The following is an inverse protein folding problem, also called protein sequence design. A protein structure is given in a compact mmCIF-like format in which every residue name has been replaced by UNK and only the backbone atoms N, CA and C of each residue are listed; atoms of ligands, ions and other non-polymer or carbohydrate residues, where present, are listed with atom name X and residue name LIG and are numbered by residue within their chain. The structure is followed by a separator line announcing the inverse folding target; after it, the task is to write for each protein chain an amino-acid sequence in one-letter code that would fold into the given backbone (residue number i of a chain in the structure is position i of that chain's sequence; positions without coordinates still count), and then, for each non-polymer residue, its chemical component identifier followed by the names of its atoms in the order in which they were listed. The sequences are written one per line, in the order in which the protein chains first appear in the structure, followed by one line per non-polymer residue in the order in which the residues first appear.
data_IF_938042336021
#
_entry.id   IF_938042336021
#
_cell.length_a   1.000
_cell.length_b   1.000
_cell.length_c   1.000
_cell.angle_alpha   90.00
_cell.angle_beta   90.00
_cell.angle_gamma   90.00
#
_symmetry.space_group_name_H-M   'P 1'
#
loop_
_entity.id
_entity.type
_entity.pdbx_description
1 polymer ?
#
# COMPACT_ATOMS: atom_id res chain seq x y z
N UNK A 1 22.50 -30.72 -12.30
CA UNK A 1 23.66 -32.21 -12.19
C UNK A 1 25.11 -31.13 -11.79
N UNK A 2 25.36 -30.48 -12.62
CA UNK A 2 26.44 -28.95 -12.42
C UNK A 2 26.47 -28.66 -11.75
N UNK A 3 25.64 -28.33 -10.55
CA UNK A 3 25.21 -27.68 -9.19
C UNK A 3 25.88 -28.94 -8.42
N UNK A 4 25.11 -30.18 -8.00
CA UNK A 4 25.64 -31.24 -7.55
C UNK A 4 27.02 -31.92 -7.90
N UNK A 5 27.53 -31.45 -8.80
CA UNK A 5 29.14 -32.08 -8.98
C UNK A 5 30.04 -30.97 -8.52
N UNK A 6 29.54 -29.42 -8.42
CA UNK A 6 30.69 -28.62 -8.11
C UNK A 6 31.71 -29.04 -7.01
N UNK A 7 31.16 -29.38 -5.59
CA UNK A 7 31.29 -29.48 -4.30
C UNK A 7 32.00 -30.75 -3.77
N UNK A 8 32.08 -31.46 -4.87
CA UNK A 8 33.10 -32.90 -4.25
C UNK A 8 34.54 -31.93 -4.68
N UNK A 9 34.63 -31.29 -6.13
CA UNK A 9 35.99 -30.92 -6.61
C UNK A 9 36.59 -29.87 -5.92
N UNK A 10 36.07 -28.76 -5.75
CA UNK A 10 36.10 -27.77 -4.69
C UNK A 10 35.67 -27.18 -3.36
N UNK A 11 35.94 -27.97 -2.16
CA UNK A 11 35.84 -28.24 -0.44
C UNK A 11 35.71 -26.71 -0.33
N UNK A 12 36.61 -25.77 -0.80
CA UNK A 12 36.79 -24.21 -0.58
C UNK A 12 35.68 -23.43 -0.95
N UNK A 13 35.20 -23.68 -1.78
CA UNK A 13 34.11 -23.10 -2.53
C UNK A 13 32.96 -23.32 -1.36
N UNK A 14 32.75 -24.55 -1.25
CA UNK A 14 31.26 -24.76 -0.12
C UNK A 14 31.63 -23.95 1.13
N UNK A 15 32.90 -23.91 1.42
CA UNK A 15 33.01 -22.86 2.63
C UNK A 15 32.66 -21.14 2.32
N UNK A 16 32.72 -20.92 1.40
CA UNK A 16 32.50 -19.75 0.97
C UNK A 16 30.53 -19.33 0.90
N UNK A 17 30.14 -20.30 1.21
CA UNK A 17 28.39 -20.29 0.55
C UNK A 17 27.81 -20.18 2.42
N UNK A 18 27.55 -18.85 2.30
CA UNK A 18 27.17 -18.13 3.94
C UNK A 18 25.81 -18.87 4.27
N UNK A 19 25.15 -19.50 3.58
CA UNK A 19 24.29 -20.15 4.26
C UNK A 19 23.91 -21.97 3.56
N UNK A 20 24.59 -22.78 3.76
CA UNK A 20 24.17 -23.83 3.02
C UNK A 20 23.00 -24.57 2.90
N UNK A 21 22.53 -25.27 1.82
CA UNK A 21 20.60 -25.49 1.86
C UNK A 21 21.00 -27.04 2.34
N UNK A 22 20.23 -26.91 3.72
CA UNK A 22 20.45 -27.96 4.55
C UNK A 22 19.82 -29.66 3.73
N UNK A 23 20.04 -30.45 4.12
CA UNK A 23 19.29 -31.86 3.46
C UNK A 23 17.80 -31.91 3.18
N UNK A 24 17.31 -32.30 2.19
CA UNK A 24 15.96 -32.22 1.63
C UNK A 24 15.35 -33.35 2.93
N UNK A 25 16.42 -34.35 3.23
CA UNK A 25 15.14 -35.87 4.12
C UNK A 25 15.65 -34.83 5.46
N UNK A 26 16.17 -33.88 5.73
CA UNK A 26 16.39 -33.48 6.91
C UNK A 26 15.10 -32.14 7.14
N UNK A 27 14.91 -31.63 6.26
CA UNK A 27 14.48 -30.51 6.43
C UNK A 27 13.77 -29.64 5.05
N UNK A 28 12.54 -29.27 5.18
CA UNK A 28 11.51 -28.88 4.02
C UNK A 28 12.23 -27.64 3.58
N UNK A 29 12.34 -26.62 2.13
CA UNK A 29 12.80 -26.28 1.21
C UNK A 29 12.08 -24.46 2.10
N UNK A 30 10.87 -24.99 2.32
CA UNK A 30 10.25 -23.89 2.64
C UNK A 30 10.63 -23.63 4.08
N UNK A 31 10.53 -24.30 4.86
CA UNK A 31 10.86 -24.30 6.22
C UNK A 31 12.58 -23.51 6.47
N UNK A 32 12.85 -24.24 5.52
CA UNK A 32 14.93 -23.59 5.72
C UNK A 32 14.31 -21.63 5.20
N UNK A 33 13.67 -21.85 4.52
CA UNK A 33 13.32 -20.16 3.91
C UNK A 33 13.36 -19.48 4.88
N UNK A 34 11.97 -19.87 5.84
CA UNK A 34 11.27 -19.35 6.54
C UNK A 34 12.22 -19.02 7.60
N UNK A 35 13.47 -20.16 8.34
CA UNK A 35 14.38 -19.71 9.21
C UNK A 35 15.08 -18.35 8.64
N UNK A 36 15.73 -18.52 7.65
CA UNK A 36 16.20 -17.24 7.12
C UNK A 36 15.58 -15.65 6.81
N UNK A 37 14.38 -16.03 6.62
CA UNK A 37 13.54 -14.80 6.73
C UNK A 37 12.94 -14.06 7.85
N UNK A 38 12.66 -14.99 8.62
CA UNK A 38 12.26 -14.86 10.08
C UNK A 38 13.09 -14.12 10.99
N UNK A 39 14.10 -15.06 10.86
CA UNK A 39 15.64 -15.40 12.24
C UNK A 39 16.61 -14.43 11.61
N UNK A 40 17.10 -14.21 10.21
CA UNK A 40 18.01 -13.15 10.08
C UNK A 40 18.12 -12.10 9.46
N UNK A 41 16.81 -12.14 8.09
CA UNK A 41 16.58 -10.94 7.56
C UNK A 41 15.56 -10.42 7.80
N UNK A 42 15.12 -10.28 9.12
CA UNK A 42 13.59 -9.78 9.62
C UNK A 42 13.24 -8.53 9.28
N UNK A 43 14.26 -8.15 9.41
CA UNK A 43 14.64 -6.50 8.88
C UNK A 43 14.23 -5.98 7.56
N UNK A 44 15.08 -6.89 7.03
CA UNK A 44 14.34 -6.72 5.00
C UNK A 44 13.04 -6.91 5.30
N UNK A 45 12.16 -8.31 5.62
CA UNK A 45 11.65 -8.58 5.70
C UNK A 45 10.58 -7.66 5.71
N UNK A 46 10.72 -6.86 7.16
CA UNK A 46 9.59 -5.58 7.80
C UNK A 46 9.90 -4.67 6.59
N UNK A 47 10.61 -4.55 5.83
CA UNK A 47 11.06 -2.79 4.72
C UNK A 47 10.28 -3.41 3.51
N UNK A 48 10.12 -4.58 3.04
CA UNK A 48 9.18 -5.22 2.15
C UNK A 48 7.70 -5.20 2.86
N UNK A 49 7.67 -5.15 3.47
CA UNK A 49 6.34 -5.19 4.21
C UNK A 49 5.36 -3.52 4.00
N UNK A 50 6.54 -2.42 4.32
CA UNK A 50 6.17 -1.48 4.22
C UNK A 50 6.11 -0.82 2.71
N UNK A 51 7.28 -1.39 1.89
CA UNK A 51 7.11 -1.28 0.84
C UNK A 51 5.54 -1.99 0.07
N UNK A 52 5.42 -3.31 0.11
CA UNK A 52 3.81 -3.56 -0.16
C UNK A 52 2.45 -2.53 0.25
N UNK A 53 2.82 -1.81 1.58
CA UNK A 53 1.88 -1.02 2.01
C UNK A 53 1.62 0.24 1.54
N UNK A 54 2.61 0.65 0.52
CA UNK A 54 3.11 2.12 0.46
C UNK A 54 2.49 1.90 -1.21
N UNK A 55 2.51 0.60 -2.04
CA UNK A 55 2.43 -0.14 -3.33
C UNK A 55 0.97 0.41 -3.28
N UNK A 56 0.34 -0.69 -2.16
CA UNK A 56 -1.83 -0.12 -2.06
C UNK A 56 -2.17 1.00 -1.90
N UNK A 57 -1.23 1.50 -1.18
CA UNK A 57 -1.71 3.37 -0.99
C UNK A 57 -2.37 4.13 -2.67
N UNK A 58 -0.71 3.78 -2.90
CA UNK A 58 -0.25 4.59 -4.66
C UNK A 58 -1.09 3.76 -5.51
N UNK A 59 -1.67 2.52 -5.84
CA UNK A 59 -2.93 1.91 -6.56
C UNK A 59 -3.81 2.83 -6.45
N UNK A 60 -4.33 2.89 -5.78
CA UNK A 60 -6.25 3.27 -5.27
C UNK A 60 -5.43 5.05 -5.61
N UNK A 61 -4.61 5.68 -4.83
CA UNK A 61 -4.86 7.31 -4.72
C UNK A 61 -4.69 7.10 -6.81
N UNK A 62 -3.65 6.79 -7.56
CA UNK A 62 -3.52 6.78 -8.78
C UNK A 62 -5.45 6.28 -9.54
N UNK A 63 -5.64 5.53 -9.34
CA UNK A 63 -7.03 5.01 -9.33
C UNK A 63 -8.24 5.80 -9.00
N UNK A 64 -8.24 6.50 -8.12
CA UNK A 64 -8.90 7.36 -7.63
C UNK A 64 -9.46 8.60 -8.44
N UNK A 65 -10.28 8.15 -9.22
CA UNK A 65 -10.87 9.58 -10.26
C UNK A 65 -12.07 10.58 -9.57
N UNK A 66 -11.19 11.68 -8.81
CA UNK A 66 -12.00 12.81 -8.59
C UNK A 66 -13.37 13.25 -9.84
N UNK A 67 -14.97 13.27 -9.75
CA UNK A 67 -15.46 13.62 -10.34
C UNK A 67 -15.95 15.30 -10.71
N UNK A 68 -15.40 16.17 -11.29
CA UNK A 68 -15.52 17.62 -11.47
C UNK A 68 -16.95 17.72 -11.63
N UNK A 69 -17.38 19.13 -10.60
CA UNK A 69 -18.62 19.47 -10.62
C UNK A 69 -19.91 18.94 -9.87
N UNK A 70 -19.13 18.42 -8.91
CA UNK A 70 -20.01 18.03 -7.72
C UNK A 70 -19.59 19.62 -6.72
N UNK A 71 -20.99 19.89 -6.38
CA UNK A 71 -21.09 20.91 -5.25
C UNK A 71 -20.89 20.01 -3.57
N UNK A 72 -19.61 20.91 -3.29
CA UNK A 72 -19.47 20.06 -2.10
C UNK A 72 -19.94 21.42 -0.85
N UNK A 73 -20.60 20.87 0.06
CA UNK A 73 -21.06 21.77 1.03
C UNK A 73 -19.92 22.25 1.74
N UNK A 74 -19.97 23.39 2.23
CA UNK A 74 -19.29 24.12 3.25
C UNK A 74 -20.06 24.20 4.56
N UNK A 75 -19.35 23.00 5.51
CA UNK A 75 -20.99 23.54 6.60
C UNK A 75 -20.46 24.92 7.49
N UNK A 76 -19.75 25.14 7.18
CA UNK A 76 -19.19 26.43 8.29
C UNK A 76 -20.18 27.86 7.41
N UNK A 77 -19.91 27.51 6.29
CA UNK A 77 -20.56 28.64 5.62
C UNK A 77 -22.20 28.41 5.46
N UNK A 78 -22.79 27.12 5.57
CA UNK A 78 -24.00 26.78 5.69
C UNK A 78 -24.28 27.60 6.89
N UNK A 79 -24.20 27.13 7.91
CA UNK A 79 -24.45 27.00 9.33
C UNK A 79 -24.49 28.44 9.74
N UNK A 80 -23.31 29.22 9.05
CA UNK A 80 -23.05 31.07 9.47
C UNK A 80 -23.95 31.79 8.47
N UNK A 81 -25.23 30.77 7.91
CA UNK A 81 -25.54 31.91 7.03
C UNK A 81 -26.60 32.65 7.84
N UNK A 82 -26.99 34.10 7.20
CA UNK A 82 -27.72 34.77 8.08
C UNK A 82 -28.95 35.17 6.95
N UNK A 83 -30.10 35.46 7.40
CA UNK A 83 -31.26 35.95 7.09
C UNK A 83 -30.66 37.21 5.73
N UNK A 84 -29.96 38.25 5.88
CA UNK A 84 -29.59 39.34 4.68
C UNK A 84 -28.81 38.33 3.92
N UNK A 85 -27.84 37.09 4.11
CA UNK A 85 -27.36 36.40 2.84
C UNK A 85 -28.00 35.66 2.70
N UNK A 86 -29.67 35.07 3.50
CA UNK A 86 -30.47 33.72 2.98
C UNK A 86 -31.38 34.05 1.66
N UNK A 87 -31.99 35.61 1.84
CA UNK A 87 -33.28 35.52 1.42
C UNK A 87 -33.24 37.27 0.85
N UNK A 88 -33.98 37.73 -0.47
CA UNK A 88 -34.51 38.44 -0.71
C UNK A 88 -35.75 38.94 -1.05
N UNK A 89 -36.43 40.14 -0.25
CA UNK A 89 -37.90 40.41 0.25
C UNK A 89 -38.30 40.66 -0.79
N UNK A 90 -38.81 40.45 -2.35
CA UNK A 90 -39.19 41.35 -3.14
C UNK A 90 -41.01 41.14 -3.33
N UNK A 91 -41.10 43.10 -3.17
CA UNK A 91 -42.52 43.33 -2.91
C UNK A 91 -43.05 43.09 -4.82
N UNK A 92 -43.86 41.99 -5.30
CA UNK A 92 -44.56 42.42 -6.81
C UNK A 92 -45.95 42.41 -6.64
N UNK A 93 -45.56 43.20 -7.39
CA UNK A 93 -47.60 43.85 -7.73
C UNK A 93 -48.82 42.44 -8.03
N UNK A 94 -49.54 42.63 -7.47
CA UNK A 94 -50.74 41.64 -7.68
C UNK A 94 -51.38 41.34 -8.77
N UNK A 95 -51.08 39.99 -9.49
CA UNK A 95 -51.53 39.68 -10.96
C UNK A 95 -50.43 39.99 -11.51
N UNK A 96 -49.36 39.64 -11.21
CA UNK A 96 -47.73 39.92 -12.22
C UNK A 96 -47.09 38.77 -11.36
N UNK A 97 -47.20 37.92 -11.92
CA UNK A 97 -46.50 36.67 -11.68
C UNK A 97 -45.09 36.90 -11.38
N UNK A 98 -44.17 35.71 -10.59
CA UNK A 98 -42.35 36.28 -10.64
C UNK A 98 -42.12 35.95 -11.73
#
# INVERSE_FOLDING_TARGET
IVVLGGYTFAPQLAATVSKPIPDLAARSNTAALGDILYTDYLYYFQIAGLVLLVAMIGAIVLTLRHKPGIKRQSISAQVGRTPATGMEIRKVKTGEGI
#
